data_IF_901294868389
#
_entry.id   IF_901294868389
#
_cell.length_a   1.000
_cell.length_b   1.000
_cell.length_c   1.000
_cell.angle_alpha   90.00
_cell.angle_beta   90.00
_cell.angle_gamma   90.00
#
_symmetry.space_group_name_H-M   'P 1'
#
loop_
_entity.id
_entity.type
_entity.pdbx_description
1 polymer ?
#
# COMPACT_ATOMS: atom_id res chain seq x y z
N UNK A 1 13.40 2.67 0.79
CA UNK A 1 12.82 2.11 1.85
C UNK A 1 12.59 1.29 1.26
N UNK A 2 12.39 -0.35 3.23
CA UNK A 2 12.30 -1.72 3.08
C UNK A 2 11.28 -2.04 2.09
N UNK A 3 10.24 -1.31 1.72
CA UNK A 3 9.39 -2.21 0.44
C UNK A 3 10.08 -1.85 -0.82
N UNK A 4 10.94 -1.34 -1.28
CA UNK A 4 11.85 -1.29 -2.67
C UNK A 4 12.72 -2.09 -2.30
N UNK A 5 13.10 -2.90 -1.26
CA UNK A 5 14.24 -3.31 -1.19
C UNK A 5 16.15 -3.06 -2.00
N UNK A 6 15.78 -1.92 -1.35
CA UNK A 6 17.35 -1.46 -1.11
C UNK A 6 17.99 -1.68 0.35
N UNK A 7 19.04 -1.96 -0.05
CA UNK A 7 20.04 -2.49 1.21
C UNK A 7 20.54 -1.36 2.36
N UNK A 8 19.53 -0.76 2.98
CA UNK A 8 19.91 0.22 4.03
C UNK A 8 21.07 0.28 4.60
N UNK A 9 21.12 -0.66 4.56
CA UNK A 9 23.16 -1.29 5.97
C UNK A 9 23.92 -1.59 5.12
N UNK A 10 24.25 -2.25 3.91
CA UNK A 10 25.02 -2.17 3.63
C UNK A 10 25.46 -1.39 1.79
N UNK A 11 24.17 -0.14 1.43
CA UNK A 11 24.48 0.93 0.30
C UNK A 11 23.89 2.19 1.06
N UNK A 12 22.49 2.64 1.34
CA UNK A 12 22.42 3.77 2.36
C UNK A 12 23.07 4.34 3.32
N UNK A 13 23.05 3.62 4.39
CA UNK A 13 24.29 4.04 5.34
C UNK A 13 25.47 4.72 5.21
N UNK A 14 26.47 3.17 4.35
CA UNK A 14 27.97 4.22 4.23
C UNK A 14 27.87 4.99 3.46
N UNK A 15 26.64 5.58 2.08
CA UNK A 15 26.82 6.58 1.25
C UNK A 15 26.69 7.79 2.23
N UNK A 16 25.63 7.53 3.32
CA UNK A 16 25.15 8.50 4.07
C UNK A 16 26.39 9.56 4.79
N UNK A 17 26.92 8.33 5.71
CA UNK A 17 28.02 8.52 6.59
C UNK A 17 29.24 8.77 5.77
N UNK A 18 29.68 8.46 4.54
CA UNK A 18 30.75 9.15 3.98
C UNK A 18 30.28 10.68 3.53
N UNK A 19 29.49 11.25 3.29
CA UNK A 19 28.87 12.64 3.41
C UNK A 19 28.94 13.49 4.36
N UNK A 20 29.12 13.17 5.81
CA UNK A 20 29.01 13.17 7.03
C UNK A 20 27.61 13.44 7.41
N UNK A 21 27.00 12.41 6.45
CA UNK A 21 25.32 12.24 7.93
C UNK A 21 25.33 11.37 8.35
N UNK A 22 25.19 11.14 10.04
CA UNK A 22 25.38 9.75 10.76
C UNK A 22 24.35 9.04 10.61
N UNK A 23 23.38 9.76 10.10
CA UNK A 23 21.81 8.95 9.65
C UNK A 23 20.45 9.30 8.37
N UNK A 24 20.57 8.36 8.00
CA UNK A 24 19.23 9.01 7.03
C UNK A 24 18.45 10.08 7.01
N UNK A 25 17.73 9.86 8.11
CA UNK A 25 16.64 10.27 8.49
C UNK A 25 17.24 12.01 9.34
N UNK A 26 18.10 12.15 9.71
CA UNK A 26 18.96 13.41 10.41
C UNK A 26 18.04 14.59 9.61
N UNK A 27 18.23 14.46 8.42
CA UNK A 27 17.76 15.70 7.83
C UNK A 27 16.49 15.72 7.61
N UNK A 28 15.46 15.29 7.86
CA UNK A 28 14.06 15.38 8.26
C UNK A 28 13.96 15.60 9.78
N UNK A 29 14.56 15.05 10.79
CA UNK A 29 14.63 14.96 12.04
C UNK A 29 14.81 17.01 11.96
N UNK A 30 16.03 17.58 11.33
CA UNK A 30 16.95 18.47 11.90
C UNK A 30 15.64 19.88 11.01
N UNK A 31 15.08 19.40 10.27
CA UNK A 31 14.09 20.38 9.09
C UNK A 31 12.96 20.78 9.40
N UNK A 32 12.15 19.50 10.22
CA UNK A 32 11.16 19.96 10.53
C UNK A 32 10.57 19.45 12.02
N UNK A 33 11.81 19.05 12.91
CA UNK A 33 11.35 18.79 14.10
C UNK A 33 12.16 19.42 14.91
N UNK A 34 13.09 20.14 14.43
CA UNK A 34 14.20 21.17 15.19
C UNK A 34 14.74 20.09 16.68
N UNK A 35 15.06 19.19 16.84
CA UNK A 35 15.33 18.37 18.19
C UNK A 35 16.26 18.54 18.74
N UNK A 36 16.67 18.37 20.11
CA UNK A 36 17.74 18.70 20.43
C UNK A 36 18.96 16.95 20.19
N UNK A 37 20.17 16.62 20.52
CA UNK A 37 20.44 15.91 20.12
C UNK A 37 19.93 14.25 21.26
N UNK A 38 19.39 14.26 22.37
CA UNK A 38 19.25 13.10 23.23
C UNK A 38 17.61 12.75 22.57
N UNK A 39 16.36 13.87 21.98
CA UNK A 39 15.45 13.77 21.35
C UNK A 39 15.84 13.13 19.97
N UNK A 40 17.13 13.66 19.30
CA UNK A 40 17.24 13.04 17.93
C UNK A 40 17.86 11.35 18.24
N UNK A 41 18.28 11.54 18.93
CA UNK A 41 18.97 9.49 19.33
C UNK A 41 18.06 8.77 19.20
N UNK A 42 17.10 9.21 20.41
CA UNK A 42 16.30 8.70 20.94
C UNK A 42 14.96 8.36 19.59
N UNK A 43 14.33 9.15 19.08
CA UNK A 43 13.51 9.26 18.01
C UNK A 43 14.19 8.43 16.93
N UNK A 44 15.55 8.35 16.50
CA UNK A 44 16.33 7.48 15.63
C UNK A 44 16.54 6.02 15.69
N UNK A 45 16.49 5.82 17.20
CA UNK A 45 16.47 4.92 18.03
C UNK A 45 15.14 3.85 18.13
N UNK A 46 14.02 4.71 17.91
CA UNK A 46 12.87 4.19 18.01
C UNK A 46 12.75 3.91 16.68
N UNK A 47 12.91 4.45 15.91
CA UNK A 47 12.73 4.28 13.99
C UNK A 47 13.39 2.93 13.61
N UNK A 48 14.62 2.99 14.30
CA UNK A 48 15.74 1.80 13.61
C UNK A 48 14.93 -0.02 14.11
N UNK A 49 14.47 0.11 15.49
CA UNK A 49 13.81 -0.68 16.16
C UNK A 49 12.60 -0.95 15.38
N UNK A 50 11.72 -0.25 15.45
CA UNK A 50 10.23 -0.58 15.24
C UNK A 50 10.00 -0.70 13.45
N UNK A 51 10.80 -0.25 12.82
CA UNK A 51 10.95 -0.79 11.62
C UNK A 51 11.47 -1.84 11.35
N UNK A 52 12.18 -2.40 11.65
CA UNK A 52 13.02 -3.67 11.51
C UNK A 52 12.45 -4.75 12.73
N UNK A 53 11.67 -4.38 13.61
CA UNK A 53 10.73 -5.47 14.39
C UNK A 53 10.11 -6.58 14.08
N UNK A 54 10.25 -7.63 14.62
CA UNK A 54 9.83 -8.36 13.91
C UNK A 54 8.50 -8.67 13.91
N UNK A 55 7.12 -9.39 13.59
CA UNK A 55 5.56 -9.29 13.63
C UNK A 55 5.51 -10.36 14.00
N UNK A 56 4.96 -10.66 15.15
CA UNK A 56 5.27 -12.28 16.16
C UNK A 56 3.62 -12.04 16.59
N UNK A 57 2.65 -10.96 16.04
CA UNK A 57 1.15 -11.25 15.99
C UNK A 57 0.91 -12.34 15.32
N UNK A 58 0.26 -13.34 15.89
CA UNK A 58 -0.19 -14.60 14.68
C UNK A 58 -1.54 -13.55 14.01
N UNK A 59 -2.23 -13.07 13.98
CA UNK A 59 -3.05 -12.47 13.12
C UNK A 59 -2.89 -11.53 12.68
N UNK A 60 -1.55 -10.84 12.55
CA UNK A 60 -0.70 -9.83 11.23
C UNK A 60 0.21 -10.98 11.08
N UNK A 61 1.19 -11.57 11.49
CA UNK A 61 2.19 -12.53 10.42
C UNK A 61 1.42 -13.41 9.52
N UNK A 62 1.79 -13.34 8.84
CA UNK A 62 1.37 -14.24 7.94
C UNK A 62 2.16 -15.49 8.10
N UNK A 63 3.26 -15.71 8.65
CA UNK A 63 4.15 -17.17 9.45
C UNK A 63 5.15 -16.65 9.74
N UNK A 64 4.33 -16.84 11.75
CA UNK A 64 5.70 -16.41 12.72
C UNK A 64 6.97 -16.94 12.09
N UNK A 65 7.22 -18.30 11.90
CA UNK A 65 8.76 -18.65 11.98
C UNK A 65 9.66 -18.33 10.47
N UNK A 66 8.85 -17.47 9.42
CA UNK A 66 9.54 -16.70 8.61
C UNK A 66 10.17 -15.56 8.95
N UNK A 67 9.93 -14.76 9.97
CA UNK A 67 10.06 -13.64 10.52
C UNK A 67 9.87 -12.55 9.86
N UNK A 68 8.87 -11.93 9.16
CA UNK A 68 8.55 -11.00 8.32
C UNK A 68 8.91 -9.92 9.55
N UNK A 69 9.00 -8.25 8.99
CA UNK A 69 9.76 -7.47 9.53
C UNK A 69 8.58 -6.48 9.43
N UNK A 70 8.03 -5.34 10.08
CA UNK A 70 7.26 -4.30 9.92
C UNK A 70 7.78 -4.04 8.67
N UNK A 71 8.22 -3.80 8.33
CA UNK A 71 9.06 -3.18 6.94
C UNK A 71 8.61 -3.78 5.66
N UNK A 72 8.22 -4.62 5.90
CA UNK A 72 7.95 -6.17 4.92
C UNK A 72 6.31 -6.19 4.38
N UNK A 73 5.30 -5.77 5.23
CA UNK A 73 4.35 -6.00 5.61
C UNK A 73 3.29 -4.64 5.50
N UNK A 74 3.57 -3.28 6.64
CA UNK A 74 2.75 -2.52 7.09
C UNK A 74 2.12 -1.81 5.71
N UNK A 75 2.84 -1.55 4.30
CA UNK A 75 2.69 -1.01 3.55
C UNK A 75 1.60 -1.65 3.06
N UNK A 76 2.15 -3.00 2.37
CA UNK A 76 0.51 -3.82 1.65
C UNK A 76 -0.71 -3.90 2.83
N UNK A 77 -0.61 -4.22 4.36
CA UNK A 77 -1.60 -4.47 4.93
C UNK A 77 -1.98 -3.07 5.11
N UNK A 78 -1.39 -1.65 4.82
CA UNK A 78 -2.48 -0.53 4.84
C UNK A 78 -3.26 -0.43 3.51
N UNK A 79 -2.66 -1.03 2.33
CA UNK A 79 -3.23 -0.63 1.32
C UNK A 79 -5.22 -2.26 1.64
N UNK A 80 -4.38 -3.24 1.87
CA UNK A 80 -5.62 -3.89 2.53
C UNK A 80 -6.92 -3.09 3.38
N UNK A 81 -6.31 -2.64 4.26
CA UNK A 81 -7.53 -1.65 5.48
C UNK A 81 -7.93 -0.67 4.51
N UNK A 82 -7.35 0.17 3.70
CA UNK A 82 -8.50 1.12 3.55
C UNK A 82 -9.19 0.51 2.41
N UNK A 83 -8.81 -0.58 2.25
CA UNK A 83 -10.21 -1.01 0.72
C UNK A 83 -11.15 -1.29 2.17
N UNK A 84 -10.79 -1.91 3.30
CA UNK A 84 -11.53 -2.99 4.22
C UNK A 84 -12.43 -1.62 4.63
N UNK A 85 -11.70 -0.48 5.28
CA UNK A 85 -12.64 0.48 5.81
C UNK A 85 -13.15 1.93 4.73
N UNK A 86 -13.22 1.40 3.50
CA UNK A 86 -13.77 1.86 2.74
C UNK A 86 -15.07 1.40 2.38
N UNK A 87 -15.31 0.07 2.36
CA UNK A 87 -16.71 -0.71 2.20
C UNK A 87 -16.90 -0.43 3.40
N UNK A 88 -16.46 -0.49 4.74
CA UNK A 88 -17.35 -0.60 6.25
C UNK A 88 -17.88 0.95 6.06
N UNK A 89 -17.16 1.80 5.67
CA UNK A 89 -17.61 3.61 5.62
C UNK A 89 -19.07 3.99 4.86
N UNK A 90 -18.48 3.51 3.45
CA UNK A 90 -19.43 3.96 2.14
C UNK A 90 -20.50 2.87 2.12
N UNK A 91 -20.67 1.78 2.71
CA UNK A 91 -21.48 0.17 2.19
C UNK A 91 -21.31 -0.27 2.11
N UNK A 92 -21.10 -1.80 2.59
CA UNK A 92 -20.53 -3.19 1.67
C UNK A 92 -19.49 -4.14 2.33
N UNK A 93 -19.19 -5.09 1.94
CA UNK A 93 -18.41 -5.72 2.91
C UNK A 93 -16.95 -5.62 1.59
N UNK A 94 -15.92 -6.52 2.05
CA UNK A 94 -14.85 -6.26 1.14
C UNK A 94 -14.60 -8.39 0.90
N UNK A 95 -15.87 -8.97 1.73
CA UNK A 95 -16.24 -10.22 1.68
C UNK A 95 -16.53 -10.68 0.60
N UNK A 96 -16.22 -11.51 -0.84
CA UNK A 96 -16.55 -12.08 -1.95
C UNK A 96 -16.23 -11.03 -2.95
N UNK A 97 -15.43 -9.93 -2.77
CA UNK A 97 -15.18 -8.63 -3.47
C UNK A 97 -13.81 -9.22 -4.24
N UNK A 98 -14.20 -9.06 -5.69
CA UNK A 98 -13.26 -9.58 -6.58
C UNK A 98 -12.36 -8.94 -6.76
N UNK A 99 -10.67 -9.02 -6.85
CA UNK A 99 -9.53 -8.22 -6.91
C UNK A 99 -8.40 -8.54 -7.82
N UNK A 100 -8.02 -7.10 -8.62
CA UNK A 100 -6.73 -7.28 -9.37
C UNK A 100 -5.62 -6.58 -8.95
N UNK A 101 -4.31 -7.65 -8.82
CA UNK A 101 -3.35 -6.33 -8.57
C UNK A 101 -2.49 -6.67 -9.39
N UNK A 102 -1.81 -5.71 -9.35
CA UNK A 102 -0.66 -4.64 -10.59
C UNK A 102 0.45 -4.62 -9.66
N UNK A 103 1.37 -5.94 -9.81
CA UNK A 103 2.43 -6.06 -8.56
C UNK A 103 3.06 -6.59 -8.01
N UNK A 104 4.13 -7.51 -7.73
CA UNK A 104 3.88 -8.77 -7.01
C UNK A 104 4.91 -8.50 -5.98
N UNK A 105 5.24 -7.29 -5.69
CA UNK A 105 6.43 -6.95 -4.82
C UNK A 105 5.76 -7.19 -2.78
N UNK A 106 6.78 -6.34 -1.87
CA UNK A 106 6.36 -6.27 -1.00
C UNK A 106 4.83 -5.79 -0.51
N UNK A 107 4.41 -4.84 -1.12
CA UNK A 107 3.16 -4.31 -1.32
C UNK A 107 2.16 -4.95 -1.67
N UNK A 108 1.88 -5.22 -3.04
CA UNK A 108 0.89 -6.16 -3.84
C UNK A 108 0.58 -7.35 -3.37
N UNK A 109 1.68 -8.44 -2.75
CA UNK A 109 1.61 -9.47 -2.42
C UNK A 109 0.87 -9.46 -0.74
N UNK A 110 1.86 -8.75 -0.07
CA UNK A 110 1.08 -7.96 1.38
C UNK A 110 -0.43 -8.16 1.35
N UNK A 111 -0.74 -6.93 0.12
CA UNK A 111 -2.12 -6.37 0.07
C UNK A 111 -3.31 -7.49 -0.15
N UNK A 112 -2.86 -8.40 -1.34
CA UNK A 112 -3.16 -9.56 -1.42
C UNK A 112 -3.73 -10.95 -0.14
N UNK A 113 -2.15 -11.17 0.37
CA UNK A 113 -2.59 -12.06 1.75
C UNK A 113 -4.11 -11.02 2.67
N UNK A 114 -3.70 -9.88 2.96
CA UNK A 114 -4.86 -9.28 3.98
C UNK A 114 -6.15 -9.29 3.73
N UNK A 115 -6.31 -9.34 2.39
CA UNK A 115 -7.57 -9.09 2.01
C UNK A 115 -8.01 -10.00 1.89
N UNK A 116 -7.70 -11.06 1.27
CA UNK A 116 -7.79 -12.35 1.03
C UNK A 116 -8.20 -13.38 2.65
N UNK A 117 -7.54 -12.78 3.74
CA UNK A 117 -7.89 -12.91 5.38
C UNK A 117 -9.12 -12.79 5.34
N UNK A 118 -9.77 -11.11 4.84
CA UNK A 118 -10.83 -10.73 4.83
C UNK A 118 -12.22 -11.45 3.98
N UNK A 119 -11.83 -12.32 3.08
CA UNK A 119 -12.79 -12.82 2.64
C UNK A 119 -12.58 -12.29 0.71
N UNK A 120 -11.80 -11.72 0.57
CA UNK A 120 -11.64 -10.51 -1.06
C UNK A 120 -11.24 -12.19 -1.75
N UNK A 121 -11.32 -12.40 -3.23
CA UNK A 121 -11.53 -12.70 -3.90
C UNK A 121 -10.29 -12.72 -4.74
N UNK A 122 -8.74 -13.49 -5.18
CA UNK A 122 -7.85 -12.56 -5.91
C UNK A 122 -8.44 -13.32 -7.01
N UNK A 123 -8.80 -12.40 -8.34
CA UNK A 123 -9.13 -13.16 -9.97
C UNK A 123 -8.12 -12.62 -10.74
N UNK A 124 -7.45 -11.89 -10.17
CA UNK A 124 -5.77 -11.14 -11.59
C UNK A 124 -4.78 -10.96 -10.75
N UNK A 125 -3.01 -11.47 -11.30
CA UNK A 125 -2.48 -10.80 -10.56
C UNK A 125 -1.50 -10.59 -11.96
N UNK A 126 -0.87 -9.27 -12.02
CA UNK A 126 0.03 -9.11 -13.19
C UNK A 126 1.18 -8.43 -12.46
N UNK A 127 2.32 -9.02 -13.31
CA UNK A 127 3.95 -8.85 -12.44
C UNK A 127 4.57 -9.12 -13.56
N UNK A 128 5.95 -7.92 -13.61
CA UNK A 128 6.75 -7.14 -14.89
C UNK A 128 7.17 -8.80 -15.07
N UNK A 129 7.38 -10.20 -14.79
CA UNK A 129 7.60 -11.30 -15.54
C UNK A 129 6.04 -12.43 -15.76
N UNK A 130 5.35 -11.29 -15.41
CA UNK A 130 4.04 -12.68 -15.90
C UNK A 130 2.98 -12.35 -15.14
N UNK A 131 2.05 -13.28 -14.85
CA UNK A 131 0.84 -13.39 -14.23
C UNK A 131 -0.07 -14.21 -14.51
N UNK A 132 -1.02 -14.59 -13.24
CA UNK A 132 -2.37 -15.43 -13.57
C UNK A 132 -3.22 -14.58 -13.50
N UNK A 133 -4.32 -15.31 -14.05
CA UNK A 133 -5.76 -15.05 -14.14
C UNK A 133 -6.82 -16.07 -13.80
N UNK A 134 -7.69 -15.92 -12.61
CA UNK A 134 -8.54 -16.75 -12.82
C UNK A 134 -9.79 -16.53 -11.99
N UNK A 135 -10.85 -16.47 -12.79
CA UNK A 135 -12.22 -15.64 -12.55
C UNK A 135 -12.82 -15.65 -11.96
N UNK A 136 -13.09 -17.39 -11.23
CA UNK A 136 -13.93 -17.40 -10.02
C UNK A 136 -12.87 -17.01 -8.19
N UNK A 137 -11.32 -16.77 -8.74
CA UNK A 137 -11.34 -16.53 -7.39
C UNK A 137 -9.93 -17.58 -7.20
N UNK A 138 -8.63 -17.38 -6.98
CA UNK A 138 -7.29 -18.10 -6.58
C UNK A 138 -7.92 -17.98 -4.79
N UNK A 139 -7.96 -19.20 -4.72
CA UNK A 139 -7.74 -20.40 -3.59
C UNK A 139 -6.89 -19.32 -2.80
N UNK A 140 -7.35 -19.47 -1.14
CA UNK A 140 -7.10 -18.06 -0.28
C UNK A 140 -5.49 -18.88 0.22
N UNK A 141 -5.12 -20.36 0.10
CA UNK A 141 -4.25 -20.75 0.59
C UNK A 141 -3.08 -20.94 -0.70
N UNK A 142 -3.45 -20.83 -2.12
CA UNK A 142 -3.15 -20.63 -2.95
C UNK A 142 -1.96 -19.24 -3.19
N UNK A 143 -3.22 -17.85 -2.97
CA UNK A 143 -2.53 -16.46 -2.65
C UNK A 143 -1.62 -16.46 -1.38
N UNK A 144 -1.37 -17.13 -0.37
CA UNK A 144 -0.59 -17.37 0.63
C UNK A 144 0.66 -17.95 0.34
N UNK A 145 0.58 -19.15 -0.76
CA UNK A 145 2.20 -20.08 -1.05
C UNK A 145 2.60 -18.75 -2.03
N UNK A 146 1.53 -18.18 -2.72
CA UNK A 146 2.19 -17.03 -3.90
C UNK A 146 2.62 -15.94 -3.37
N UNK A 147 2.61 -15.55 -2.40
CA UNK A 147 3.14 -14.71 -1.12
C UNK A 147 4.35 -15.28 -0.55
N UNK A 148 4.67 -16.53 -0.04
CA UNK A 148 5.46 -17.04 0.74
C UNK A 148 6.62 -17.67 -0.61
N UNK A 149 6.61 -17.60 -1.91
CA UNK A 149 7.19 -18.42 -3.13
C UNK A 149 7.58 -17.19 -4.05
N UNK A 150 7.29 -15.51 -3.16
CA UNK A 150 7.61 -14.43 -4.51
C UNK A 150 9.63 -14.47 -4.11
N UNK A 151 10.16 -14.28 -5.29
CA UNK A 151 11.60 -13.76 -5.01
C UNK A 151 11.68 -12.08 -5.35
N UNK A 152 11.99 -11.91 -4.37
CA UNK A 152 12.05 -9.94 -3.98
C UNK A 152 10.90 -9.44 -4.16
N UNK A 153 10.91 -8.71 -5.43
CA UNK A 153 9.78 -8.16 -5.77
C UNK A 153 8.94 -8.67 -7.05
N UNK A 154 9.23 -9.80 -7.13
CA UNK A 154 8.77 -10.73 -8.61
C UNK A 154 7.48 -12.21 -8.20
N UNK A 155 6.34 -12.06 -8.62
CA UNK A 155 5.53 -12.87 -8.88
C UNK A 155 6.67 -14.25 -8.76
N UNK A 156 6.48 -15.66 -8.43
CA UNK A 156 6.81 -17.34 -8.97
C UNK A 156 5.75 -17.61 -8.72
N UNK A 157 4.86 -18.40 -10.15
CA UNK A 157 3.82 -19.17 -10.48
C UNK A 157 4.43 -20.46 -10.81
N UNK A 158 3.64 -21.44 -10.93
CA UNK A 158 3.73 -22.45 -12.20
C UNK A 158 2.31 -21.96 -13.11
N UNK A 159 2.72 -22.59 -14.07
CA UNK A 159 2.07 -21.92 -15.40
C UNK A 159 1.00 -20.87 -15.17
N UNK A 160 2.04 -19.53 -15.13
CA UNK A 160 2.10 -18.38 -14.84
C UNK A 160 1.97 -18.35 -16.85
N UNK A 161 0.80 -16.70 -17.19
CA UNK A 161 0.84 -16.18 -18.81
C UNK A 161 2.26 -15.54 -18.31
N UNK A 162 2.62 -15.26 -19.84
CA UNK A 162 3.46 -13.94 -20.43
C UNK A 162 3.39 -13.07 -20.05
N UNK A 163 3.91 -12.00 -19.66
CA UNK A 163 3.70 -11.06 -19.52
C UNK A 163 2.73 -10.27 -20.20
N UNK A 164 2.83 -10.42 -21.62
CA UNK A 164 2.13 -10.12 -23.00
C UNK A 164 0.84 -10.57 -22.36
N UNK A 165 0.74 -11.64 -22.61
CA UNK A 165 -0.67 -12.54 -22.46
C UNK A 165 -1.26 -12.20 -21.55
N UNK A 166 -1.23 -11.93 -20.35
CA UNK A 166 -1.55 -11.68 -18.94
C UNK A 166 -1.77 -10.03 -19.35
N UNK A 167 -1.06 -9.18 -19.58
CA UNK A 167 -1.14 -7.60 -20.22
C UNK A 167 -2.60 -7.34 -21.06
N UNK A 168 -2.80 -8.32 -21.81
CA UNK A 168 -3.79 -8.12 -23.37
C UNK A 168 -4.94 -8.65 -21.96
N UNK A 169 -5.63 -9.70 -21.32
CA UNK A 169 -6.36 -10.15 -20.79
C UNK A 169 -6.72 -10.05 -19.59
N UNK A 170 -6.12 -9.10 -18.92
CA UNK A 170 -6.19 -8.73 -17.25
C UNK A 170 -7.73 -7.38 -17.26
N UNK A 171 -7.32 -6.71 -18.04
CA UNK A 171 -8.11 -5.60 -17.69
C UNK A 171 -9.42 -5.59 -18.07
N UNK A 172 -10.46 -6.60 -19.04
CA UNK A 172 -11.34 -7.04 -19.11
C UNK A 172 -11.94 -8.14 -18.15
N UNK A 173 -11.13 -8.76 -17.06
CA UNK A 173 -11.49 -9.71 -16.02
C UNK A 173 -12.68 -8.77 -14.99
N UNK A 174 -13.59 -9.70 -14.95
CA UNK A 174 -14.91 -9.31 -14.14
C UNK A 174 -14.08 -8.87 -12.38
N UNK A 175 -14.13 -7.78 -12.12
CA UNK A 175 -13.38 -7.46 -10.53
C UNK A 175 -14.10 -6.19 -10.15
N UNK A 176 -14.12 -5.97 -8.46
CA UNK A 176 -14.86 -5.05 -8.17
C UNK A 176 -13.96 -4.13 -7.57
N UNK A 177 -12.27 -4.68 -7.14
CA UNK A 177 -11.10 -3.89 -6.80
C UNK A 177 -10.56 -3.71 -7.14
N UNK A 178 -9.46 -2.80 -8.19
CA UNK A 178 -7.97 -2.89 -8.24
C UNK A 178 -7.81 -2.18 -7.58
N UNK A 179 -6.20 -3.03 -7.22
CA UNK A 179 -4.73 -2.36 -6.65
C UNK A 179 -3.38 -2.32 -7.62
N UNK A 180 -2.74 -1.21 -7.77
CA UNK A 180 -1.94 -0.73 -8.46
C UNK A 180 -0.74 -0.94 -7.78
N UNK A 181 0.06 -1.41 -7.40
CA UNK A 181 0.71 -1.85 -6.13
C UNK A 181 2.36 -1.90 -7.13
N UNK A 182 2.68 -1.53 -8.30
CA UNK A 182 3.62 -1.86 -9.13
C UNK A 182 4.74 -0.59 -9.03
N UNK A 183 5.06 -0.39 -9.97
CA UNK A 183 5.67 1.22 -10.40
C UNK A 183 4.98 2.31 -10.47
N UNK A 184 5.40 3.83 -10.47
CA UNK A 184 4.46 4.63 -10.53
C UNK A 184 4.25 5.17 -12.16
N UNK A 185 3.14 5.49 -12.52
CA UNK A 185 2.83 6.09 -13.99
C UNK A 185 2.28 4.46 -14.67
N UNK A 186 2.01 3.75 -14.17
CA UNK A 186 1.78 2.20 -15.47
C UNK A 186 0.21 2.06 -15.44
N UNK A 187 -0.56 2.92 -15.12
CA UNK A 187 -2.13 2.81 -15.33
C UNK A 187 -2.48 3.82 -15.93
N UNK A 188 -2.55 3.41 -17.73
CA UNK A 188 -2.91 3.97 -18.70
C UNK A 188 -4.59 4.24 -18.33
N UNK A 189 -4.93 5.14 -19.18
CA UNK A 189 -6.26 5.60 -19.59
C UNK A 189 -7.29 4.42 -20.07
N UNK A 190 -6.68 4.02 -20.79
CA UNK A 190 -7.46 3.19 -21.55
C UNK A 190 -7.54 1.36 -20.88
N UNK A 191 -6.98 1.04 -20.26
CA UNK A 191 -6.90 -0.05 -19.04
C UNK A 191 -7.56 0.22 -18.04
N UNK A 192 -8.06 1.39 -17.82
CA UNK A 192 -8.86 2.13 -16.73
C UNK A 192 -9.92 1.67 -17.12
N UNK A 193 -10.60 2.44 -18.18
CA UNK A 193 -11.75 2.81 -19.19
C UNK A 193 -12.15 0.77 -19.20
N UNK A 194 -11.42 0.16 -19.43
CA UNK A 194 -11.78 -1.31 -19.80
C UNK A 194 -12.11 -2.43 -18.11
N UNK A 195 -11.01 -1.72 -17.10
CA UNK A 195 -11.59 -2.34 -15.70
C UNK A 195 -13.36 -1.67 -15.52
N UNK A 196 -12.95 -0.73 -15.76
CA UNK A 196 -14.75 0.33 -15.11
C UNK A 196 -15.89 -0.97 -16.07
N UNK A 197 -15.37 -0.56 -17.21
CA UNK A 197 -16.11 -1.66 -17.91
C UNK A 197 -16.63 -3.20 -17.47
N UNK A 198 -15.54 -3.66 -17.27
CA UNK A 198 -15.62 -5.11 -16.43
C UNK A 198 -15.93 -5.38 -14.94
N UNK A 199 -16.59 -4.26 -14.14
CA UNK A 199 -17.36 -3.83 -13.30
C UNK A 199 -16.26 -2.82 -12.18
N UNK A 200 -15.08 -3.13 -12.21
CA UNK A 200 -14.15 -2.59 -11.20
C UNK A 200 -14.92 -1.03 -10.73
N UNK A 201 -15.29 -1.16 -9.34
CA UNK A 201 -15.63 0.50 -8.54
C UNK A 201 -14.98 0.85 -7.67
N UNK A 202 -13.96 0.32 -7.57
CA UNK A 202 -12.82 0.85 -6.36
C UNK A 202 -11.60 1.06 -6.93
N UNK A 203 -10.31 1.71 -6.54
CA UNK A 203 -9.26 1.62 -6.91
C UNK A 203 -8.10 1.70 -5.29
N UNK A 204 -7.45 1.33 -5.41
CA UNK A 204 -6.84 1.81 -3.67
C UNK A 204 -5.36 1.66 -4.39
N UNK A 205 -5.27 2.86 -4.01
CA UNK A 205 -3.20 2.89 -4.51
C UNK A 205 -2.22 2.64 -3.69
N UNK A 206 -1.88 1.14 -4.26
CA UNK A 206 -0.64 1.29 -3.30
C UNK A 206 0.89 1.39 -4.21
N UNK A 207 0.72 1.76 -5.21
CA UNK A 207 2.29 2.39 -5.81
C UNK A 207 1.52 4.14 -6.07
N UNK A 208 2.63 4.74 -5.54
CA UNK A 208 2.93 6.53 -5.34
C UNK A 208 2.40 6.96 -6.77
N UNK A 209 1.64 7.87 -7.35
CA UNK A 209 1.19 8.39 -8.70
C UNK A 209 0.86 7.01 -9.69
N UNK A 210 -0.18 6.13 -9.21
CA UNK A 210 -0.42 4.67 -9.76
C UNK A 210 -0.98 5.31 -11.50
N UNK A 211 -1.21 6.62 -11.73
CA UNK A 211 -1.98 6.53 -13.17
C UNK A 211 -0.86 7.72 -14.17
N UNK A 212 -0.88 6.72 -15.45
CA UNK A 212 -0.14 7.88 -16.79
C UNK A 212 -0.12 8.94 -16.68
N UNK A 213 0.03 10.05 -15.54
CA UNK A 213 -0.12 11.34 -15.80
C UNK A 213 1.39 11.95 -15.98
N UNK A 214 1.22 12.99 -16.38
CA UNK A 214 2.61 13.99 -16.92
C UNK A 214 2.33 14.71 -15.12
N UNK A 215 1.09 15.13 -14.74
CA UNK A 215 1.32 15.19 -12.95
C UNK A 215 1.87 14.60 -12.11
N UNK A 216 2.48 14.99 -11.03
CA UNK A 216 2.62 14.39 -10.38
C UNK A 216 1.34 13.78 -8.93
N UNK A 217 0.84 14.94 -9.13
CA UNK A 217 -0.76 15.08 -8.20
C UNK A 217 -2.04 15.09 -9.23
N UNK A 218 -2.85 14.63 -8.99
CA UNK A 218 -4.04 14.71 -9.86
C UNK A 218 -4.15 15.18 -10.91
N UNK A 219 -3.49 14.47 -12.19
CA UNK A 219 -3.43 14.43 -13.64
C UNK A 219 -4.58 14.29 -14.13
N UNK A 220 -4.64 14.37 -15.44
CA UNK A 220 -6.45 14.10 -16.16
C UNK A 220 -6.74 12.87 -16.14
N UNK A 221 -5.69 11.80 -15.72
CA UNK A 221 -6.37 10.53 -15.82
C UNK A 221 -6.93 10.09 -14.23
N UNK A 222 -5.78 10.44 -13.75
CA UNK A 222 -6.23 10.78 -12.04
C UNK A 222 -7.99 11.55 -12.45
N UNK A 223 -8.11 12.90 -12.37
CA UNK A 223 -9.28 13.28 -12.28
C UNK A 223 -10.32 12.46 -12.94
N UNK A 224 -10.26 12.06 -14.72
CA UNK A 224 -11.18 11.08 -15.04
C UNK A 224 -11.38 10.01 -14.46
N UNK A 225 -10.52 9.62 -13.73
CA UNK A 225 -11.11 7.77 -13.05
C UNK A 225 -11.62 8.48 -11.75
N UNK A 226 -11.51 9.63 -10.49
CA UNK A 226 -11.61 10.02 -9.67
C UNK A 226 -13.94 10.30 -9.70
N UNK A 227 -14.04 11.17 -11.12
CA UNK A 227 -15.61 11.46 -11.56
C UNK A 227 -16.05 10.05 -11.53
N UNK A 228 -15.61 9.39 -11.76
CA UNK A 228 -16.52 7.48 -12.61
C UNK A 228 -16.11 6.75 -11.47
N UNK A 229 -15.57 6.59 -10.52
CA UNK A 229 -15.00 5.60 -9.35
C UNK A 229 -14.45 5.91 -7.95
N UNK A 230 -14.79 5.32 -7.06
CA UNK A 230 -13.74 5.47 -6.06
C UNK A 230 -12.16 5.27 -6.14
N UNK A 231 -11.51 6.45 -6.10
CA UNK A 231 -10.33 6.24 -5.87
C UNK A 231 -9.68 6.93 -4.68
N UNK A 232 -9.20 5.74 -3.85
CA UNK A 232 -8.23 5.94 -2.71
C UNK A 232 -7.05 6.32 -2.91
N UNK A 233 -6.28 7.32 -2.52
CA UNK A 233 -5.24 8.39 -2.92
C UNK A 233 -3.99 7.02 -2.54
N UNK A 234 -2.87 7.26 -2.81
CA UNK A 234 -2.10 6.53 -2.63
C UNK A 234 -1.62 7.48 -1.26
N UNK A 235 -1.63 8.46 -0.73
CA UNK A 235 -1.08 9.44 0.60
C UNK A 235 -2.18 8.92 1.39
N UNK A 236 -3.11 7.80 1.63
CA UNK A 236 -4.26 7.23 2.43
C UNK A 236 -3.73 6.01 2.41
N UNK A 237 -3.49 5.31 0.97
CA UNK A 237 -3.81 3.54 0.85
C UNK A 237 -2.33 3.20 1.41
N UNK A 238 -1.62 3.81 0.38
CA UNK A 238 -0.08 3.40 0.79
C UNK A 238 0.59 3.80 1.70
N UNK A 239 0.52 4.90 2.86
CA UNK A 239 1.04 5.41 3.81
C UNK A 239 1.69 4.98 4.79
N UNK A 240 1.40 3.06 5.17
CA UNK A 240 1.97 2.57 6.17
C UNK A 240 3.06 2.66 6.66
N UNK A 241 4.48 2.75 5.83
CA UNK A 241 5.50 3.22 6.17
C UNK A 241 5.58 4.73 6.81
N UNK A 242 5.27 5.56 6.18
CA UNK A 242 4.88 6.87 6.52
C UNK A 242 4.29 6.96 8.12
N UNK A 243 3.57 6.65 8.18
CA UNK A 243 2.81 6.48 9.35
C UNK A 243 3.41 5.80 10.41
N UNK A 244 4.06 4.81 10.09
CA UNK A 244 4.99 4.21 11.24
C UNK A 244 6.50 5.38 11.34
N UNK A 245 7.07 5.48 10.77
CA UNK A 245 7.92 6.92 11.26
C UNK A 245 7.20 7.79 11.75
N UNK A 246 5.72 8.32 11.49
CA UNK A 246 5.58 9.80 12.53
C UNK A 246 4.89 9.11 13.91
N UNK A 247 4.48 7.77 13.89
CA UNK A 247 4.05 7.76 15.01
C UNK A 247 5.41 7.03 16.08
N UNK A 248 6.52 5.86 15.44
CA UNK A 248 7.44 5.80 16.23
C UNK A 248 8.50 7.03 16.61
N UNK A 249 7.96 8.40 15.86
CA UNK A 249 8.58 9.71 15.92
C UNK A 249 8.11 10.39 17.16
N UNK A 250 6.77 10.18 17.18
CA UNK A 250 6.08 10.94 18.32
C UNK A 250 6.32 10.75 19.92
N UNK A 251 6.48 11.61 20.93
CA UNK A 251 6.95 11.95 22.32
C UNK A 251 5.86 11.51 23.02
N UNK A 252 5.07 10.80 22.40
CA UNK A 252 4.00 9.80 23.45
C UNK A 252 4.87 8.72 23.43
N UNK A 253 4.23 8.14 24.47
CA UNK A 253 4.35 6.68 24.76
C UNK A 253 3.92 5.86 23.95
N UNK A 254 4.60 5.76 22.72
CA UNK A 254 3.98 5.11 21.67
C UNK A 254 3.91 3.38 22.05
N UNK A 255 2.98 2.48 21.74
CA UNK A 255 3.23 1.45 22.17
C UNK A 255 3.66 0.47 20.87
N UNK A 256 5.28 0.35 21.01
CA UNK A 256 6.37 -0.15 20.44
C UNK A 256 6.19 -1.54 19.79
N UNK A 257 4.82 -2.30 19.95
CA UNK A 257 4.69 -3.73 20.00
C UNK A 257 4.02 -3.48 18.17
N UNK A 258 4.45 -4.67 17.59
CA UNK A 258 3.95 -4.78 16.19
C UNK A 258 2.53 -4.62 16.05
N UNK A 259 1.46 -5.33 17.29
CA UNK A 259 -0.09 -5.04 17.39
C UNK A 259 -0.04 -3.71 17.50
N UNK A 260 0.51 -2.69 18.27
CA UNK A 260 0.38 -1.56 18.15
C UNK A 260 0.74 -0.27 16.93
N UNK A 261 1.77 -1.14 16.18
CA UNK A 261 2.14 0.12 15.06
C UNK A 261 1.00 -0.29 13.77
N UNK A 262 0.96 -1.91 14.06
CA UNK A 262 -0.17 -1.95 12.41
C UNK A 262 -1.54 -1.67 12.82
N UNK A 263 -2.37 -1.48 14.40
CA UNK A 263 -3.73 -0.76 14.92
C UNK A 263 -3.29 0.75 14.00
N UNK A 264 -2.12 1.58 14.95
CA UNK A 264 -2.30 2.95 14.12
C UNK A 264 -2.45 3.04 13.05
N UNK A 265 -1.66 2.41 12.19
CA UNK A 265 -1.79 2.67 11.07
C UNK A 265 -3.04 1.95 10.65
N UNK A 266 -3.93 1.52 10.75
CA UNK A 266 -5.02 0.85 10.59
C UNK A 266 -6.36 2.12 11.07
N UNK A 267 -6.30 2.83 11.79
CA UNK A 267 -6.76 3.38 12.45
C UNK A 267 -6.69 4.83 11.76
N UNK A 268 -5.43 5.61 11.50
CA UNK A 268 -5.13 6.41 10.86
C UNK A 268 -5.58 6.78 9.32
N UNK A 269 -5.77 5.60 8.85
CA UNK A 269 -6.53 5.58 7.53
C UNK A 269 -7.78 5.00 7.24
N UNK A 270 -8.42 4.75 8.72
CA UNK A 270 -10.18 4.69 8.96
C UNK A 270 -10.21 6.14 9.17
N UNK A 271 -9.68 7.05 10.10
CA UNK A 271 -10.07 8.45 10.52
C UNK A 271 -10.02 9.54 9.01
N UNK A 272 -8.87 9.18 7.79
CA UNK A 272 -8.77 9.60 7.27
C UNK A 272 -10.25 9.33 6.26
N UNK A 273 -10.27 8.43 5.50
CA UNK A 273 -11.74 7.96 4.56
C UNK A 273 -12.92 8.65 5.34
N UNK A 274 -12.85 8.49 6.90
CA UNK A 274 -14.45 8.93 7.60
C UNK A 274 -13.93 10.25 7.15
N UNK A 275 -13.16 11.04 7.73
CA UNK A 275 -13.03 12.53 7.18
C UNK A 275 -13.34 12.49 5.92
N UNK A 276 -13.06 12.43 5.09
CA UNK A 276 -13.36 12.58 3.60
C UNK A 276 -14.93 12.19 3.30
N UNK A 277 -15.73 11.28 3.67
CA UNK A 277 -16.76 10.59 3.77
C UNK A 277 -17.91 11.75 4.38
N UNK A 278 -17.33 12.65 5.63
CA UNK A 278 -17.84 13.24 6.26
C UNK A 278 -17.86 14.73 5.49
N UNK A 279 -16.64 15.11 4.35
CA UNK A 279 -16.96 16.00 3.94
C UNK A 279 -17.90 15.95 2.29
N UNK A 280 -17.85 14.74 2.11
CA UNK A 280 -18.37 14.27 0.60
C UNK A 280 -19.10 12.60 0.51
N UNK A 281 -20.34 12.20 0.92
CA UNK A 281 -20.73 11.04 0.72
C UNK A 281 -20.58 10.12 -0.08
N UNK A 282 -20.71 10.56 -1.52
CA UNK A 282 -20.61 10.05 -2.69
C UNK A 282 -18.88 9.34 -2.49
N UNK A 283 -19.11 8.38 -3.21
CA UNK A 283 -17.72 7.16 -3.61
C UNK A 283 -17.29 8.04 -4.65
N UNK A 284 -17.65 8.53 -5.44
CA UNK A 284 -16.73 9.84 -6.48
C UNK A 284 -16.21 11.30 -6.04
N UNK A 285 -15.15 11.29 -6.71
CA UNK A 285 -13.93 12.62 -6.20
C UNK A 285 -13.51 12.37 -4.54
N UNK A 286 -13.21 10.79 -4.38
CA UNK A 286 -12.89 10.97 -3.03
C UNK A 286 -11.52 11.08 -2.78
N UNK A 287 -10.50 10.89 -4.08
CA UNK A 287 -8.89 11.36 -4.22
C UNK A 287 -9.00 13.19 -4.37
N UNK A 288 -9.83 13.52 -4.67
CA UNK A 288 -10.04 15.52 -4.51
C UNK A 288 -10.51 15.78 -3.52
N UNK A 289 -11.38 15.10 -2.73
CA UNK A 289 -12.14 15.55 -1.50
C UNK A 289 -10.63 15.36 -0.54
N UNK A 290 -10.22 14.08 -0.31
CA UNK A 290 -8.97 13.99 0.63
C UNK A 290 -8.01 14.89 -0.05
N UNK A 291 -7.52 15.35 -0.96
CA UNK A 291 -6.40 16.01 -1.40
C UNK A 291 -7.67 17.88 -0.50
N UNK A 292 -8.27 18.17 -0.57
CA UNK A 292 -9.04 19.55 -0.36
C UNK A 292 -8.64 19.72 1.64
N UNK A 293 -8.96 18.36 2.13
CA UNK A 293 -8.71 17.79 3.41
C UNK A 293 -7.56 18.51 4.11
N UNK A 294 -6.30 17.64 3.13
CA UNK A 294 -5.10 17.66 3.27
C UNK A 294 -4.49 18.68 3.35
N UNK A 295 -5.06 19.80 2.51
CA UNK A 295 -4.48 21.01 2.15
C UNK A 295 -4.72 21.89 3.35
N UNK A 296 -5.94 22.19 3.38
CA UNK A 296 -6.47 22.39 4.63
C UNK A 296 -5.61 22.60 6.13
N UNK A 297 -5.15 21.36 6.19
CA UNK A 297 -3.93 21.15 6.84
C UNK A 297 -3.19 21.77 7.53
N UNK A 298 -2.30 22.00 6.25
CA UNK A 298 -1.29 23.01 5.83
C UNK A 298 -1.41 24.47 5.98
N UNK A 299 -2.52 24.57 6.58
CA UNK A 299 -2.70 26.45 6.79
C UNK A 299 -3.11 26.07 7.79
#
# INVERSE_FOLDING_TARGET
GGDINVDEIHEVIPMTEANGVWHPQEGVFTGHFKPNEAQKVRRIGNLRQGVSQIVEDVNISPDINRKYRVADLITGYGVSESVRHFYNIYGGSVNGKKVIIQGWGNVGAAAAYYLTQAGARVVGIIDRVGGLINAEGIEPHAVADLFFDKRGNSLVAENMMSYDEVNDKIWDVQADVFLPCASSRLVAQDKVDRMIKAGVSVISSGANVPFADEAIFYGPIAESVDKKIAVIPDFIANCGMARVFAYLMSDSNADMSDKGIFRDTSETICRALEATYKRRQEKTFLTATAFEIALETLN
#
